data_IF_951360532829
#
_entry.id   IF_951360532829
#
_cell.length_a   1.000
_cell.length_b   1.000
_cell.length_c   1.000
_cell.angle_alpha   90.00
_cell.angle_beta   90.00
_cell.angle_gamma   90.00
#
_symmetry.space_group_name_H-M   'P 1'
#
loop_
_entity.id
_entity.type
_entity.pdbx_description
1 polymer ?
#
# COMPACT_ATOMS: atom_id res chain seq x y z
N UNK A 1 -14.81 -4.53 -13.97
CA UNK A 1 -14.42 -3.81 -13.02
C UNK A 1 -13.41 -4.38 -12.14
N UNK A 2 -14.09 -5.31 -11.11
CA UNK A 2 -13.71 -6.32 -10.04
C UNK A 2 -12.53 -7.29 -11.10
N UNK A 3 -12.03 -7.42 -11.93
CA UNK A 3 -11.22 -8.66 -12.72
C UNK A 3 -10.00 -7.83 -13.06
N UNK A 4 -10.18 -6.45 -13.28
CA UNK A 4 -9.22 -5.92 -13.52
C UNK A 4 -8.37 -5.43 -12.62
N UNK A 5 -9.07 -5.25 -11.03
CA UNK A 5 -8.15 -4.98 -9.69
C UNK A 5 -7.95 -6.22 -9.12
N UNK A 6 -8.31 -7.53 -9.73
CA UNK A 6 -7.91 -8.89 -9.13
C UNK A 6 -6.15 -8.69 -9.63
N UNK A 7 -6.49 -8.87 -11.07
CA UNK A 7 -5.12 -8.87 -11.62
C UNK A 7 -3.69 -8.10 -11.66
N UNK A 8 -3.67 -6.71 -10.83
CA UNK A 8 -3.07 -5.87 -10.26
C UNK A 8 -2.93 -6.28 -8.75
N UNK A 9 -2.21 -7.33 -8.15
CA UNK A 9 -2.07 -7.69 -6.63
C UNK A 9 -1.38 -5.96 -6.04
N UNK A 10 -1.86 -5.50 -5.61
CA UNK A 10 -1.27 -4.43 -4.94
C UNK A 10 0.18 -4.52 -4.16
N UNK A 11 0.82 -3.76 -3.89
CA UNK A 11 1.60 -3.99 -2.79
C UNK A 11 2.43 -4.63 -1.70
N UNK A 12 0.91 -4.73 -0.63
CA UNK A 12 0.79 -5.66 0.32
C UNK A 12 0.80 -7.09 -0.17
N UNK A 13 -0.24 -7.74 -1.65
CA UNK A 13 -0.24 -9.35 -1.21
C UNK A 13 1.26 -9.82 -2.23
N UNK A 14 2.04 -8.91 -2.70
CA UNK A 14 3.57 -9.37 -3.47
C UNK A 14 4.12 -9.30 -1.94
N UNK A 15 4.29 -8.69 -0.70
CA UNK A 15 5.03 -8.44 0.09
C UNK A 15 4.65 -9.55 0.71
N UNK A 16 3.24 -9.77 0.86
CA UNK A 16 3.14 -11.25 1.47
C UNK A 16 3.52 -12.75 1.02
N UNK A 17 3.39 -12.51 -0.41
CA UNK A 17 4.45 -13.91 -0.99
C UNK A 17 5.40 -13.93 -0.84
N UNK A 18 6.31 -12.59 -1.26
CA UNK A 18 7.47 -12.47 -0.75
C UNK A 18 8.26 -13.19 0.36
N UNK A 19 7.50 -12.86 1.62
CA UNK A 19 7.62 -13.42 3.40
C UNK A 19 7.05 -14.58 3.00
N UNK A 20 6.23 -15.12 2.52
CA UNK A 20 5.93 -16.51 2.53
C UNK A 20 7.04 -17.75 1.85
N UNK A 21 7.11 -16.77 0.61
CA UNK A 21 8.72 -17.49 0.11
C UNK A 21 9.89 -17.60 0.70
N UNK A 22 10.44 -16.52 1.39
CA UNK A 22 11.47 -16.63 2.16
C UNK A 22 11.67 -16.85 3.75
N UNK A 23 10.14 -16.81 4.30
CA UNK A 23 10.15 -16.90 5.28
C UNK A 23 9.34 -18.28 5.90
N UNK A 24 8.48 -18.70 4.64
CA UNK A 24 7.43 -20.07 4.95
C UNK A 24 6.01 -19.28 5.93
N UNK A 25 5.15 -20.10 5.53
CA UNK A 25 3.78 -19.82 5.97
C UNK A 25 3.81 -19.05 7.07
N UNK A 26 4.20 -19.43 8.08
CA UNK A 26 4.49 -18.97 9.76
C UNK A 26 5.30 -17.40 9.86
N UNK A 27 5.65 -17.44 9.25
CA UNK A 27 6.15 -15.88 8.81
C UNK A 27 5.30 -15.30 8.08
N UNK A 28 5.47 -15.86 7.07
CA UNK A 28 3.91 -14.80 6.54
C UNK A 28 2.24 -14.63 7.05
N UNK A 29 2.46 -15.30 7.82
CA UNK A 29 0.71 -15.37 8.74
C UNK A 29 0.79 -14.05 9.73
N UNK A 30 2.47 -13.50 10.49
CA UNK A 30 2.57 -12.52 11.30
C UNK A 30 2.00 -11.11 10.24
N UNK A 31 2.54 -10.95 9.00
CA UNK A 31 2.84 -10.49 8.19
C UNK A 31 1.21 -9.68 8.40
N UNK A 32 0.15 -11.38 8.03
CA UNK A 32 -1.39 -10.80 7.30
C UNK A 32 -2.25 -10.28 8.26
N UNK A 33 -1.77 -11.11 10.01
CA UNK A 33 -2.52 -10.73 11.02
C UNK A 33 -1.97 -9.09 11.04
N UNK A 34 -0.97 -8.26 10.90
CA UNK A 34 -0.99 -6.76 11.48
C UNK A 34 -1.21 -5.78 9.68
N UNK A 35 -1.37 -6.92 8.71
CA UNK A 35 -1.70 -5.93 7.62
C UNK A 35 -3.51 -5.88 7.71
N UNK A 36 -4.00 -7.14 8.50
CA UNK A 36 -6.19 -7.50 8.89
C UNK A 36 -6.25 -6.51 10.07
N UNK A 37 -5.22 -6.32 10.76
CA UNK A 37 -5.18 -5.29 12.49
C UNK A 37 -5.25 -4.19 12.11
N UNK A 38 -4.26 -3.57 11.10
CA UNK A 38 -3.69 -1.94 10.88
C UNK A 38 -5.19 -1.65 10.09
N UNK A 39 -5.74 -2.65 8.69
CA UNK A 39 -6.46 -2.24 7.98
C UNK A 39 -8.08 -1.85 9.09
N UNK A 40 -8.61 -2.77 10.18
CA UNK A 40 -9.82 -2.96 10.66
C UNK A 40 -9.24 -1.88 11.81
N UNK A 41 -8.15 -1.36 12.28
CA UNK A 41 -7.75 -0.07 13.09
C UNK A 41 -8.29 1.09 11.80
N UNK A 42 -7.40 0.85 10.82
CA UNK A 42 -8.01 2.37 9.90
C UNK A 42 -8.98 2.40 9.58
N UNK A 43 -10.23 1.52 9.37
CA UNK A 43 -11.45 1.40 9.42
C UNK A 43 -12.29 1.81 10.89
N UNK A 44 -11.71 1.16 11.42
CA UNK A 44 -12.67 1.84 12.82
C UNK A 44 -11.78 3.71 13.03
N UNK A 45 -10.86 3.81 12.72
CA UNK A 45 -10.75 5.22 13.15
C UNK A 45 -11.52 6.17 12.12
N UNK A 46 -11.27 5.60 11.04
CA UNK A 46 -12.18 6.48 9.93
C UNK A 46 -13.62 6.76 10.02
N UNK A 47 -14.15 5.54 10.64
CA UNK A 47 -15.62 5.43 11.17
C UNK A 47 -15.98 6.17 12.35
N UNK A 48 -14.75 6.16 13.16
CA UNK A 48 -15.01 7.51 14.40
C UNK A 48 -14.69 8.50 14.28
N UNK A 49 -14.83 9.42 13.33
CA UNK A 49 -15.13 10.69 12.89
C UNK A 49 -13.26 11.52 12.30
N UNK A 50 -12.65 10.95 11.82
CA UNK A 50 -11.47 11.84 11.35
C UNK A 50 -12.05 12.71 10.39
N UNK A 51 -12.86 11.93 10.12
CA UNK A 51 -13.62 12.53 9.24
C UNK A 51 -14.96 13.74 9.18
N UNK A 52 -15.01 13.94 10.64
CA UNK A 52 -15.70 15.32 10.63
C UNK A 52 -15.13 16.11 11.59
N UNK A 53 -13.60 16.28 11.74
CA UNK A 53 -12.65 16.80 12.24
C UNK A 53 -12.07 17.60 11.16
N UNK A 54 -12.11 16.93 10.06
CA UNK A 54 -11.83 17.82 9.11
C UNK A 54 -12.25 18.41 8.19
N UNK A 55 -13.72 17.88 7.77
CA UNK A 55 -14.75 18.56 7.92
C UNK A 55 -14.54 19.78 8.37
N UNK A 56 -14.44 20.18 9.52
CA UNK A 56 -14.87 21.34 10.46
C UNK A 56 -14.01 22.58 9.99
N UNK A 57 -12.64 22.21 9.09
CA UNK A 57 -11.64 23.18 8.89
C UNK A 57 -11.04 23.13 7.51
N UNK A 58 -11.98 23.82 6.66
CA UNK A 58 -10.79 23.90 5.63
C UNK A 58 -9.79 23.99 5.36
N UNK A 59 -9.12 24.86 6.03
CA UNK A 59 -7.55 24.92 6.09
C UNK A 59 -7.05 23.75 6.05
N UNK A 60 -7.75 22.60 7.19
CA UNK A 60 -6.50 21.85 7.65
C UNK A 60 -6.49 20.55 6.50
N UNK A 61 -7.52 20.77 5.99
CA UNK A 61 -8.09 19.86 4.39
C UNK A 61 -7.07 20.25 3.36
N UNK A 62 -7.12 21.34 3.32
CA UNK A 62 -6.19 21.90 1.98
C UNK A 62 -4.73 21.30 2.62
N UNK A 63 -4.29 21.56 4.22
CA UNK A 63 -2.66 21.55 3.91
C UNK A 63 -2.42 19.64 3.87
N UNK A 64 -3.27 19.05 4.37
CA UNK A 64 -3.60 17.42 4.31
C UNK A 64 -3.42 16.98 2.70
N UNK A 65 -4.43 17.59 2.11
CA UNK A 65 -4.22 17.46 0.54
C UNK A 65 -3.23 17.69 -0.21
N UNK A 66 -2.33 18.83 0.17
CA UNK A 66 -0.94 19.61 -0.57
C UNK A 66 0.14 18.43 -0.51
N UNK A 67 -0.68 17.86 1.56
CA UNK A 67 1.04 17.65 2.04
C UNK A 67 0.84 15.74 1.51
N UNK A 68 -0.44 15.49 1.36
CA UNK A 68 -0.39 14.19 0.66
C UNK A 68 0.09 14.22 -0.70
N UNK A 69 0.06 15.06 -1.74
CA UNK A 69 0.45 15.63 -2.95
C UNK A 69 2.27 15.42 -2.63
N UNK A 70 2.86 16.40 -2.07
CA UNK A 70 4.28 16.19 -1.64
C UNK A 70 4.52 14.90 -1.24
N UNK A 71 3.88 14.45 -0.10
CA UNK A 71 4.75 13.01 -0.41
C UNK A 71 4.51 11.78 -0.88
N UNK A 72 3.92 12.28 -1.96
CA UNK A 72 3.29 11.01 -2.97
C UNK A 72 4.55 11.30 -4.65
N UNK A 73 5.41 12.80 -4.09
CA UNK A 73 6.05 12.86 -5.36
C UNK A 73 7.59 12.90 -5.15
N UNK A 74 7.10 12.87 -3.46
CA UNK A 74 8.44 12.07 -2.88
C UNK A 74 8.56 10.62 -2.79
N UNK A 75 7.67 9.86 -3.08
CA UNK A 75 7.78 8.64 -3.16
C UNK A 75 7.95 8.30 -4.69
N UNK A 76 7.51 8.92 -5.27
CA UNK A 76 7.99 8.73 -6.39
C UNK A 76 9.17 8.55 -7.20
N UNK A 77 9.68 9.77 -6.66
CA UNK A 77 11.43 10.10 -7.25
C UNK A 77 12.24 9.26 -6.00
N UNK A 78 11.27 8.65 -4.75
CA UNK A 78 12.38 7.83 -4.04
C UNK A 78 12.35 6.56 -4.99
N UNK A 79 11.63 5.82 -5.50
CA UNK A 79 11.26 4.72 -6.11
C UNK A 79 11.68 4.74 -7.59
N UNK A 80 11.91 5.30 -8.06
CA UNK A 80 12.82 5.59 -9.22
C UNK A 80 13.92 6.06 -9.52
N UNK A 81 14.81 6.72 -8.13
CA UNK A 81 15.70 6.33 -7.92
C UNK A 81 16.56 4.95 -7.30
N UNK A 82 15.49 3.79 -7.27
CA UNK A 82 15.88 2.43 -6.01
C UNK A 82 15.87 1.89 -7.47
N UNK A 83 16.76 0.69 -7.52
CA UNK A 83 16.71 -0.41 -8.50
C UNK A 83 15.84 -0.76 -8.31
N UNK A 84 14.72 -1.47 -9.65
CA UNK A 84 13.91 -2.23 -10.17
C UNK A 84 13.67 -3.42 -9.01
N UNK A 85 12.39 -2.86 -8.34
CA UNK A 85 12.14 -4.21 -7.33
C UNK A 85 11.88 -5.21 -7.73
N UNK A 86 12.29 -6.37 -6.89
CA UNK A 86 11.86 -7.97 -7.38
C UNK A 86 10.98 -8.39 -8.08
N UNK A 87 9.86 -7.57 -8.00
CA UNK A 87 8.72 -7.30 -9.07
C UNK A 87 8.61 -7.25 -10.22
N UNK A 88 9.62 -5.93 -10.39
CA UNK A 88 9.52 -5.77 -11.93
C UNK A 88 11.08 -6.72 -12.40
N UNK A 89 11.99 -7.33 -11.96
CA UNK A 89 12.51 -8.38 -12.82
C UNK A 89 11.37 -9.84 -12.72
N UNK A 90 10.68 -10.42 -11.78
CA UNK A 90 9.82 -10.84 -12.10
C UNK A 90 8.85 -11.20 -13.34
N UNK A 91 8.09 -10.04 -13.38
CA UNK A 91 6.64 -9.37 -14.38
C UNK A 91 7.82 -9.80 -16.13
N UNK A 92 9.28 -8.75 -16.35
CA UNK A 92 9.92 -8.83 -17.04
C UNK A 92 10.27 -10.52 -17.58
N UNK A 93 10.72 -11.17 -16.27
CA UNK A 93 10.44 -12.79 -17.21
C UNK A 93 9.26 -13.53 -17.51
N UNK A 94 8.19 -12.95 -17.54
CA UNK A 94 7.29 -14.11 -17.58
C UNK A 94 6.59 -13.47 -19.42
N UNK A 95 6.68 -12.10 -19.36
CA UNK A 95 6.59 -11.75 -20.68
C UNK A 95 7.69 -11.88 -21.63
N UNK A 96 8.65 -12.68 -21.47
CA UNK A 96 9.67 -12.91 -22.60
C UNK A 96 9.67 -14.57 -23.07
N UNK A 97 8.85 -14.86 -22.53
CA UNK A 97 8.46 -16.65 -23.23
C UNK A 97 7.11 -16.66 -24.05
#
# INVERSE_FOLDING_TARGET
>A
MVVFTVSSPGPGVLMTLDNAIAGGWRAAMHGVLGLALGAAAMAGLSSAGIGLLIHSSPALFQLLKYAGVAYLFHLSLKTWRRAPPAQARAAQAHGRR
#
